data_IF_176028009243
#
_entry.id   IF_176028009243
#
_cell.length_a   1.000
_cell.length_b   1.000
_cell.length_c   1.000
_cell.angle_alpha   90.00
_cell.angle_beta   90.00
_cell.angle_gamma   90.00
#
_symmetry.space_group_name_H-M   'P 1'
#
loop_
_entity.id
_entity.type
_entity.pdbx_description
1 polymer ?
#
# COMPACT_ATOMS: atom_id res chain seq x y z
N UNK A 1 19.81 0.11 21.19
CA UNK A 1 19.89 -0.96 19.95
C UNK A 1 18.31 -1.50 20.00
N UNK A 2 17.98 -1.81 21.54
CA UNK A 2 16.88 -3.11 21.58
C UNK A 2 15.69 -1.77 21.41
N UNK A 3 15.84 -0.44 21.75
CA UNK A 3 14.75 0.65 21.62
C UNK A 3 14.21 0.73 20.13
N UNK A 4 15.16 0.88 19.25
CA UNK A 4 15.08 1.07 18.28
C UNK A 4 14.81 0.10 17.06
N UNK A 5 15.02 -1.31 17.73
CA UNK A 5 14.51 -2.61 17.13
C UNK A 5 13.06 -2.75 17.41
N UNK A 6 12.97 -1.75 18.67
CA UNK A 6 11.72 -2.34 18.92
C UNK A 6 10.20 -1.36 18.48
N UNK A 7 11.04 0.00 18.34
CA UNK A 7 10.30 0.78 17.41
C UNK A 7 9.98 0.55 16.26
N UNK A 8 10.72 0.14 15.10
CA UNK A 8 10.82 -0.75 13.80
C UNK A 8 9.90 -1.67 13.58
N UNK A 9 9.77 -2.66 14.65
CA UNK A 9 9.21 -3.92 14.77
C UNK A 9 7.43 -3.16 14.78
N UNK A 10 7.14 -2.01 15.80
CA UNK A 10 5.79 -1.31 15.87
C UNK A 10 5.56 -0.70 14.37
N UNK A 11 6.42 0.17 14.35
CA UNK A 11 6.40 0.99 13.20
C UNK A 11 6.38 0.92 11.31
N UNK A 12 7.04 0.03 11.22
CA UNK A 12 7.08 -0.82 10.13
C UNK A 12 5.62 -1.74 9.41
N UNK A 13 4.94 -2.31 10.46
CA UNK A 13 3.43 -2.75 10.23
C UNK A 13 2.22 -1.75 9.84
N UNK A 14 2.67 -1.02 10.90
CA UNK A 14 1.84 0.18 11.15
C UNK A 14 1.58 1.54 9.56
N UNK A 15 2.81 1.21 9.23
CA UNK A 15 2.87 2.28 7.92
C UNK A 15 2.34 1.40 6.37
N UNK A 16 2.58 0.19 6.52
CA UNK A 16 2.16 -0.80 5.84
C UNK A 16 0.79 -0.54 5.43
N UNK A 17 -0.11 -0.82 6.65
CA UNK A 17 -1.60 -0.90 6.93
C UNK A 17 -2.05 1.09 6.33
N UNK A 18 -0.95 1.99 7.00
CA UNK A 18 -1.47 2.97 6.83
C UNK A 18 -1.45 3.56 5.16
N UNK A 19 -0.28 3.02 4.55
CA UNK A 19 -0.05 3.20 2.91
C UNK A 19 -0.54 2.66 2.25
N UNK A 20 -1.80 1.03 2.44
CA UNK A 20 -2.30 0.83 1.72
C UNK A 20 -3.73 0.97 2.10
N UNK A 21 -4.29 1.84 3.02
CA UNK A 21 -5.52 2.31 3.22
C UNK A 21 -5.95 3.29 2.59
N UNK A 22 -4.60 4.13 1.82
CA UNK A 22 -4.04 5.30 1.75
C UNK A 22 -4.39 5.03 0.25
N UNK A 23 -3.69 3.96 -0.38
CA UNK A 23 -3.85 3.99 -1.87
C UNK A 23 -4.95 3.55 -2.47
N UNK A 24 -5.71 1.98 -1.43
CA UNK A 24 -6.76 1.86 -1.84
C UNK A 24 -8.28 3.13 -1.89
N UNK A 25 -7.96 3.67 -0.32
CA UNK A 25 -9.12 4.77 -0.90
C UNK A 25 -8.83 5.92 -2.12
N UNK A 26 -7.76 6.40 -2.52
CA UNK A 26 -7.36 6.87 -3.81
C UNK A 26 -7.88 5.99 -4.89
N UNK A 27 -8.04 5.05 -5.03
CA UNK A 27 -8.31 3.92 -6.41
C UNK A 27 -9.67 4.16 -5.99
N UNK A 28 -10.55 3.84 -4.85
CA UNK A 28 -11.84 3.55 -4.66
C UNK A 28 -12.62 5.15 -5.32
N UNK A 29 -11.82 6.28 -4.38
CA UNK A 29 -12.84 7.46 -5.11
C UNK A 29 -12.05 7.94 -6.45
N UNK A 30 -11.32 7.20 -7.11
CA UNK A 30 -11.25 6.91 -8.78
C UNK A 30 -11.78 7.11 -9.09
N UNK A 31 -12.42 5.55 -8.97
CA UNK A 31 -13.12 4.41 -9.40
C UNK A 31 -14.78 4.76 -9.21
N UNK A 32 -14.64 5.58 -8.39
CA UNK A 32 -16.00 6.28 -8.27
C UNK A 32 -16.36 7.71 -8.87
N UNK A 33 -15.50 7.78 -9.20
CA UNK A 33 -15.33 9.56 -9.87
C UNK A 33 -15.26 9.07 -11.91
N UNK A 34 -15.17 7.57 -12.35
CA UNK A 34 -14.87 6.64 -13.36
C UNK A 34 -13.64 6.32 -13.85
N UNK A 35 -12.68 6.42 -13.21
CA UNK A 35 -11.42 6.08 -13.26
C UNK A 35 -11.30 4.64 -12.64
N UNK A 36 -11.60 2.94 -13.75
CA UNK A 36 -11.20 2.43 -13.24
C UNK A 36 -9.62 1.34 -13.26
N UNK A 37 -8.74 2.14 -13.20
CA UNK A 37 -7.43 1.92 -13.20
C UNK A 37 -7.10 1.01 -11.91
N UNK A 38 -7.16 1.10 -11.06
CA UNK A 38 -6.90 0.51 -10.07
C UNK A 38 -7.63 -0.57 -9.83
N UNK A 39 -8.78 -0.76 -9.78
CA UNK A 39 -9.65 -2.29 -10.26
C UNK A 39 -9.51 -3.03 -11.00
N UNK A 40 -9.34 -2.63 -12.42
CA UNK A 40 -8.92 -3.08 -13.55
C UNK A 40 -7.88 -3.97 -13.16
N UNK A 41 -6.42 -3.41 -12.54
CA UNK A 41 -5.21 -3.95 -11.95
C UNK A 41 -5.67 -4.49 -11.11
N UNK A 42 -6.37 -4.83 -10.03
CA UNK A 42 -7.12 -5.52 -9.45
C UNK A 42 -6.16 -4.63 -7.81
N UNK A 43 -5.83 -4.10 -7.94
CA UNK A 43 -5.12 -2.98 -6.82
C UNK A 43 -6.47 -2.53 -5.48
N UNK A 44 -7.20 -2.61 -5.80
CA UNK A 44 -8.30 -2.09 -5.10
C UNK A 44 -8.90 -3.66 -3.75
N UNK A 45 -7.41 -3.36 -3.63
CA UNK A 45 -7.56 -4.98 -2.40
C UNK A 45 -6.75 -4.35 -1.07
N UNK A 46 -7.33 -5.08 0.01
CA UNK A 46 -6.10 -4.51 1.18
C UNK A 46 -4.86 -5.46 2.01
N UNK A 47 -4.49 -6.32 0.47
CA UNK A 47 -3.21 -7.08 0.15
C UNK A 47 -2.12 -6.40 -0.02
N UNK A 48 -1.06 -5.71 0.89
CA UNK A 48 -0.16 -5.26 0.52
C UNK A 48 0.68 -5.65 -0.52
N UNK A 49 0.68 -6.48 -0.93
CA UNK A 49 1.71 -7.50 -1.87
C UNK A 49 0.98 -6.91 -3.44
N UNK A 50 -0.01 -6.92 -3.33
CA UNK A 50 -0.99 -6.57 -4.79
C UNK A 50 -0.62 -5.02 -4.92
N UNK A 51 0.10 -4.48 -4.08
CA UNK A 51 0.46 -2.33 -4.31
C UNK A 51 2.08 -2.77 -4.45
N UNK A 52 2.83 -3.82 -4.30
CA UNK A 52 4.01 -3.60 -4.27
C UNK A 52 4.64 -4.07 -5.82
N UNK A 53 5.04 -2.84 -6.81
CA UNK A 53 5.69 -3.10 -8.16
C UNK A 53 7.11 -3.17 -7.75
N UNK A 54 7.61 -4.65 -8.06
CA UNK A 54 8.79 -5.63 -8.29
C UNK A 54 9.35 -4.52 -9.27
N UNK A 55 9.14 -3.99 -9.86
CA UNK A 55 10.08 -3.22 -10.91
C UNK A 55 10.30 -2.13 -10.14
N UNK A 56 9.41 -1.21 -9.88
CA UNK A 56 9.33 0.21 -9.01
C UNK A 56 10.04 -0.01 -7.16
N UNK A 57 9.68 -1.44 -6.93
CA UNK A 57 10.46 -1.46 -5.46
C UNK A 57 11.69 -2.17 -5.40
N UNK A 58 11.86 -2.75 -6.37
CA UNK A 58 13.56 -3.71 -6.28
C UNK A 58 14.36 -3.16 -7.18
N UNK A 59 14.05 -2.94 -8.38
CA UNK A 59 14.79 -2.11 -9.48
C UNK A 59 15.11 -0.66 -9.35
N UNK A 60 14.49 -0.06 -8.76
CA UNK A 60 14.67 1.52 -8.86
C UNK A 60 14.74 2.02 -7.43
#
# INVERSE_FOLDING_TARGET
MNETLLLAIILIPSLIVAIVFHEVAHGWVANMLGDPTAKERRRLSLNPLRHVDPMGTIII
#
